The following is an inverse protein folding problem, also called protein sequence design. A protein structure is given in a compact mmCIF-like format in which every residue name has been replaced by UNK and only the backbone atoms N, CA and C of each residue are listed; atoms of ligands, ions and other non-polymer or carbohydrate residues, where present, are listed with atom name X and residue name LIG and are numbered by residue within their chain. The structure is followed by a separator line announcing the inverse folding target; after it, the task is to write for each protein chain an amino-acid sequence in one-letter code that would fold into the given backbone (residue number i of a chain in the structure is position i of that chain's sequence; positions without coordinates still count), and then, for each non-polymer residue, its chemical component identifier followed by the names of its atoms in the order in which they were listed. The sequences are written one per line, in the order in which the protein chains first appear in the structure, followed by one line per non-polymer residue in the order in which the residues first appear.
data_IF_774817757316
#
_entry.id   IF_774817757316
#
_cell.length_a   1.000
_cell.length_b   1.000
_cell.length_c   1.000
_cell.angle_alpha   90.00
_cell.angle_beta   90.00
_cell.angle_gamma   90.00
#
_symmetry.space_group_name_H-M   'P 1'
#
loop_
_entity.id
_entity.type
_entity.pdbx_description
1 polymer ?
#
# COMPACT_ATOMS: atom_id res chain seq x y z
N UNK A 1 -13.81 -8.77 8.39
CA UNK A 1 -12.47 -7.52 9.26
C UNK A 1 -11.81 -8.17 10.23
N UNK A 2 -10.54 -8.53 9.52
CA UNK A 2 -9.84 -9.19 10.52
C UNK A 2 -8.21 -9.82 9.95
N UNK A 3 -8.46 -10.32 8.79
CA UNK A 3 -7.32 -10.26 7.99
C UNK A 3 -6.14 -9.45 6.88
N UNK A 4 -7.15 -8.30 6.54
CA UNK A 4 -7.22 -7.43 5.82
C UNK A 4 -5.98 -5.92 6.23
N UNK A 5 -4.97 -5.76 5.88
CA UNK A 5 -4.08 -4.67 6.29
C UNK A 5 -3.85 -3.83 5.18
N UNK A 6 -3.75 -2.02 5.84
CA UNK A 6 -4.10 -1.48 4.85
C UNK A 6 -2.46 -0.61 5.12
N UNK A 7 -1.36 -0.31 4.12
CA UNK A 7 -0.52 0.86 4.97
C UNK A 7 -0.31 1.91 3.11
N UNK A 8 -0.15 3.15 3.43
CA UNK A 8 0.03 4.04 2.56
C UNK A 8 1.21 4.58 2.97
N UNK A 9 1.93 5.14 1.60
CA UNK A 9 3.10 5.96 1.55
C UNK A 9 2.44 7.60 1.00
N UNK A 10 3.40 8.28 1.06
CA UNK A 10 3.15 9.84 0.45
C UNK A 10 1.95 10.69 1.23
N UNK A 11 1.35 10.15 2.21
CA UNK A 11 0.43 10.62 3.37
C UNK A 11 0.43 11.90 4.31
N UNK A 12 2.12 11.44 4.38
CA UNK A 12 2.41 12.80 5.13
C UNK A 12 3.27 14.08 5.05
N UNK A 13 3.31 15.07 5.91
CA UNK A 13 4.34 16.38 5.34
C UNK A 13 5.22 16.52 4.46
N UNK A 14 6.19 15.19 5.17
CA UNK A 14 7.85 14.98 4.65
C UNK A 14 7.61 14.62 3.10
N UNK A 15 6.88 13.54 2.95
CA UNK A 15 6.59 12.97 1.46
C UNK A 15 6.13 14.28 0.93
N UNK A 16 5.43 15.12 1.04
CA UNK A 16 4.98 16.34 0.27
C UNK A 16 6.75 17.16 -0.19
N UNK A 17 7.36 16.70 0.56
CA UNK A 17 8.67 17.41 0.62
C UNK A 17 9.31 16.73 -1.20
N UNK A 18 9.60 15.60 -0.31
CA UNK A 18 10.32 13.95 -1.70
C UNK A 18 9.56 14.57 -2.59
N UNK A 19 7.99 14.30 -3.09
CA UNK A 19 7.30 14.52 -3.78
C UNK A 19 7.68 15.20 -4.97
N UNK A 20 8.23 16.38 -4.55
CA UNK A 20 8.43 17.18 -4.84
C UNK A 20 9.73 18.26 -5.31
N UNK A 21 10.74 16.79 -4.71
CA UNK A 21 12.38 16.77 -4.73
C UNK A 21 12.92 15.53 -5.81
N UNK A 22 12.24 14.89 -5.59
CA UNK A 22 12.99 13.60 -5.58
C UNK A 22 11.62 12.78 -6.53
N UNK A 23 10.72 13.30 -6.70
CA UNK A 23 9.54 12.45 -7.56
C UNK A 23 8.51 11.23 -6.69
N UNK A 24 7.68 10.89 -7.09
CA UNK A 24 6.74 10.27 -6.46
C UNK A 24 7.20 8.24 -6.71
N UNK A 25 7.98 8.17 -7.53
CA UNK A 25 8.89 7.07 -7.57
C UNK A 25 9.74 6.63 -6.35
N UNK A 26 10.25 7.41 -5.89
CA UNK A 26 11.21 7.32 -4.66
C UNK A 26 10.35 7.03 -3.27
N UNK A 27 9.08 7.84 -3.11
CA UNK A 27 8.37 7.25 -2.53
C UNK A 27 7.14 5.75 -2.17
N UNK A 28 7.05 5.84 -3.38
CA UNK A 28 6.39 4.33 -3.83
C UNK A 28 7.27 3.06 -3.74
N UNK A 29 9.03 3.09 -4.24
CA UNK A 29 10.09 2.55 -3.99
C UNK A 29 9.83 1.76 -2.38
N UNK A 30 9.61 2.58 -1.27
CA UNK A 30 9.70 2.44 0.00
C UNK A 30 8.40 1.49 0.21
N UNK A 31 6.99 1.38 -0.35
CA UNK A 31 5.93 0.63 -0.46
C UNK A 31 6.30 -0.69 -1.19
N UNK A 32 6.87 -0.84 -2.08
CA UNK A 32 6.89 -1.63 -3.08
C UNK A 32 8.25 -2.64 -2.46
N UNK A 33 9.27 -2.11 -2.15
CA UNK A 33 10.52 -3.21 -1.21
C UNK A 33 9.61 -3.68 0.06
N UNK A 34 8.84 -2.95 0.62
CA UNK A 34 8.35 -3.74 2.12
C UNK A 34 7.25 -4.55 1.22
N UNK A 35 6.53 -4.43 0.33
CA UNK A 35 5.51 -5.43 -0.27
C UNK A 35 6.37 -6.84 -1.02
N UNK A 36 7.42 -6.56 -1.52
CA UNK A 36 8.91 -7.65 -1.32
C UNK A 36 9.53 -8.36 -0.52
N UNK A 37 9.83 -7.71 1.01
CA UNK A 37 10.31 -8.02 2.16
C UNK A 37 9.32 -8.89 2.80
N UNK A 38 7.58 -9.33 2.33
CA UNK A 38 6.63 -9.64 2.92
C UNK A 38 6.37 -10.88 2.03
N UNK A 39 6.50 -10.51 0.73
CA UNK A 39 6.59 -11.77 -0.13
C UNK A 39 7.32 -12.73 0.06
N UNK A 40 8.97 -12.38 0.17
CA UNK A 40 9.93 -13.39 0.57
C UNK A 40 10.01 -14.00 2.32
N UNK A 41 9.37 -13.47 2.95
CA UNK A 41 9.35 -13.89 4.28
C UNK A 41 7.85 -15.22 3.78
N UNK A 42 6.82 -14.99 3.41
CA UNK A 42 5.60 -15.90 3.02
C UNK A 42 6.66 -17.36 2.42
N UNK A 43 7.54 -17.50 1.60
CA UNK A 43 8.61 -18.18 1.23
C UNK A 43 9.15 -18.53 1.99
N UNK A 44 9.37 -18.35 3.22
CA UNK A 44 10.51 -19.16 4.02
C UNK A 44 10.12 -20.24 4.92
N UNK A 45 10.74 -20.85 5.32
CA UNK A 45 10.13 -22.49 5.96
C UNK A 45 9.91 -22.63 7.32
N UNK A 46 9.71 -21.26 7.72
CA UNK A 46 9.94 -21.54 9.24
C UNK A 46 8.99 -21.23 10.32
N UNK A 47 7.17 -21.34 9.28
CA UNK A 47 6.23 -21.26 9.82
C UNK A 47 5.90 -22.58 10.26
N UNK A 48 4.62 -23.47 11.04
CA UNK A 48 4.14 -24.77 11.51
C UNK A 48 2.73 -24.37 10.18
N UNK A 49 2.26 -22.98 10.03
CA UNK A 49 1.18 -22.90 9.22
C UNK A 49 1.37 -21.93 8.11
N UNK A 50 1.80 -22.14 6.74
CA UNK A 50 2.09 -21.27 5.62
C UNK A 50 1.24 -20.36 5.33
N UNK A 51 1.51 -18.79 5.47
CA UNK A 51 0.74 -17.65 5.27
C UNK A 51 0.89 -17.19 3.92
N UNK A 52 -0.37 -17.48 3.29
CA UNK A 52 -0.27 -16.84 1.78
C UNK A 52 -0.85 -15.53 2.03
N UNK A 53 -0.27 -14.01 1.42
CA UNK A 53 -0.69 -12.82 0.75
C UNK A 53 -0.82 -12.89 -0.30
N UNK A 54 -1.84 -12.22 -0.10
CA UNK A 54 -2.94 -11.40 -1.76
C UNK A 54 -2.82 -9.72 -1.51
N UNK A 55 -1.91 -9.08 -2.38
CA UNK A 55 -1.86 -7.75 -2.09
C UNK A 55 -2.01 -6.87 -3.34
N UNK A 56 -2.74 -5.93 -3.17
CA UNK A 56 -2.95 -4.81 -4.46
C UNK A 56 -2.33 -3.38 -4.09
N UNK A 57 -1.67 -2.74 -4.90
CA UNK A 57 -1.22 -1.38 -4.68
C UNK A 57 -1.35 -0.19 -6.22
N UNK A 58 -1.99 0.58 -5.02
CA UNK A 58 -2.21 1.45 -6.65
C UNK A 58 -1.71 3.03 -5.98
N UNK A 59 -1.63 3.65 -6.70
CA UNK A 59 -0.62 5.08 -6.54
C UNK A 59 -2.21 5.99 -6.96
N UNK A 60 -2.29 7.24 -6.66
CA UNK A 60 -3.16 8.33 -6.97
C UNK A 60 -3.56 9.48 -5.65
N UNK A 61 -4.33 10.20 -5.82
CA UNK A 61 -4.46 11.05 -5.23
C UNK A 61 -5.32 10.88 -4.12
N UNK A 62 -5.15 11.04 -2.56
CA UNK A 62 -6.09 10.68 -0.96
C UNK A 62 -6.10 12.00 -0.51
N UNK A 63 -7.27 11.64 0.28
CA UNK A 63 -7.47 12.49 1.41
C UNK A 63 -7.04 12.01 2.50
N UNK A 64 -6.18 12.90 3.55
CA UNK A 64 -5.79 12.17 4.92
C UNK A 64 -6.12 13.09 5.53
N UNK A 65 -6.80 12.88 6.96
CA UNK A 65 -7.21 13.18 8.02
C UNK A 65 -7.38 12.89 9.29
N UNK A 66 -7.78 13.39 10.36
CA UNK A 66 -8.47 13.17 12.02
C UNK A 66 -9.73 13.21 11.72
N UNK A 67 -10.50 11.79 12.32
CA UNK A 67 -12.05 12.23 12.27
C UNK A 67 -12.40 11.71 13.66
N UNK A 68 -13.43 12.63 14.41
CA UNK A 68 -14.26 12.36 15.31
C UNK A 68 -12.92 13.00 16.52
N UNK A 69 -14.45 13.80 17.43
CA UNK A 69 -13.81 14.85 18.28
C UNK A 69 -13.14 13.84 19.31
N UNK A 70 -14.49 13.07 20.26
CA UNK A 70 -13.80 12.32 21.29
C UNK A 70 -12.80 11.17 21.12
N UNK A 71 -12.89 10.34 20.16
CA UNK A 71 -11.75 9.45 20.01
C UNK A 71 -10.99 9.71 18.55
N UNK A 72 -10.36 10.50 18.16
CA UNK A 72 -9.72 11.45 17.32
C UNK A 72 -8.86 9.99 16.31
N UNK A 73 -9.17 9.70 15.18
CA UNK A 73 -8.42 8.88 14.44
C UNK A 73 -8.07 9.09 12.80
N UNK A 74 -6.64 8.86 12.66
CA UNK A 74 -6.60 9.54 11.27
C UNK A 74 -7.13 8.03 10.63
N UNK A 75 -7.61 8.57 9.39
CA UNK A 75 -8.16 8.22 8.12
C UNK A 75 -7.73 8.88 6.79
N UNK A 76 -7.39 8.06 6.72
CA UNK A 76 -7.35 7.99 4.54
C UNK A 76 -8.88 7.80 4.02
N UNK A 77 -9.41 8.62 2.97
CA UNK A 77 -10.43 9.12 2.09
C UNK A 77 -9.53 9.07 0.57
N UNK A 78 -10.56 8.15 -0.62
CA UNK A 78 -10.41 8.84 -1.95
C UNK A 78 -10.31 7.42 -2.60
N UNK A 79 -10.90 7.77 -4.17
CA UNK A 79 -10.48 6.54 -5.28
C UNK A 79 -9.66 6.10 -4.71
N UNK A 80 -8.17 6.23 -4.68
CA UNK A 80 -7.10 5.31 -4.68
C UNK A 80 -7.07 4.24 -3.93
N UNK A 81 -7.61 4.45 -2.54
CA UNK A 81 -7.50 3.15 -1.71
C UNK A 81 -8.68 2.03 -1.72
N UNK A 82 -9.90 2.79 -2.95
CA UNK A 82 -10.78 1.31 -3.18
C UNK A 82 -10.15 0.83 -4.47
N UNK A 83 -9.40 1.43 -5.22
CA UNK A 83 -9.00 0.72 -6.41
C UNK A 83 -7.87 -0.03 -6.05
N UNK A 84 -6.70 0.29 -4.92
CA UNK A 84 -5.16 -0.66 -4.46
C UNK A 84 -6.27 -1.79 -4.43
N UNK A 85 -7.42 -1.67 -3.10
CA UNK A 85 -8.43 -2.68 -2.37
C UNK A 85 -8.70 -3.90 -3.49
N UNK A 86 -9.48 -3.20 -4.69
CA UNK A 86 -9.87 -3.85 -5.55
C UNK A 86 -8.60 -4.56 -6.68
N UNK A 87 -7.25 -3.93 -6.53
CA UNK A 87 -6.22 -4.87 -7.28
C UNK A 87 -6.28 -6.25 -6.53
N UNK A 88 -6.36 -5.81 -5.30
CA UNK A 88 -5.77 -6.74 -4.33
C UNK A 88 -6.84 -7.73 -4.31
N UNK A 89 -7.87 -7.73 -4.63
CA UNK A 89 -8.89 -8.84 -4.40
C UNK A 89 -9.12 -9.56 -6.06
N UNK A 90 -9.04 -8.98 -6.81
CA UNK A 90 -8.07 -9.57 -8.20
C UNK A 90 -7.32 -9.91 -8.57
N UNK A 91 -6.45 -9.90 -7.09
CA UNK A 91 -5.16 -10.45 -7.77
C UNK A 91 -5.02 -11.72 -7.15
N UNK A 92 -4.26 -12.98 -7.70
CA UNK A 92 -4.26 -13.97 -7.41
C UNK A 92 -3.18 -14.57 -5.71
N UNK A 93 -3.69 -15.19 -5.09
CA UNK A 93 -2.85 -15.36 -3.80
C UNK A 93 -1.39 -15.93 -4.01
N UNK A 94 -0.51 -15.26 -3.31
CA UNK A 94 0.86 -15.27 -3.43
C UNK A 94 1.40 -14.13 -4.35
N UNK A 95 0.73 -13.09 -4.79
CA UNK A 95 1.00 -12.29 -5.65
C UNK A 95 0.60 -10.84 -5.37
N UNK A 96 1.40 -9.84 -6.14
CA UNK A 96 1.12 -8.62 -6.17
C UNK A 96 0.81 -7.79 -7.21
N UNK A 97 -0.77 -7.51 -7.19
CA UNK A 97 -1.61 -7.13 -8.12
C UNK A 97 -1.29 -5.22 -8.14
N UNK A 98 -0.42 -4.79 -9.13
CA UNK A 98 -0.33 -3.33 -9.41
C UNK A 98 -1.46 -3.09 -10.35
N UNK A 99 -2.06 -1.79 -9.90
CA UNK A 99 -3.27 -1.19 -10.80
C UNK A 99 -2.57 0.07 -11.54
N UNK A 100 -3.18 0.05 -12.89
CA UNK A 100 -1.91 1.01 -14.24
C UNK A 100 -1.08 2.07 -13.82
N UNK A 101 -1.90 2.84 -12.91
CA UNK A 101 -0.82 4.49 -12.48
C UNK A 101 0.39 3.93 -12.12
N UNK A 102 0.44 2.70 -11.00
CA UNK A 102 1.79 2.52 -9.98
C UNK A 102 2.32 1.36 -11.37
N UNK A 103 2.17 0.82 -12.15
CA UNK A 103 3.33 0.38 -13.30
C UNK A 103 3.62 1.54 -14.17
N UNK A 104 3.29 2.85 -14.15
CA UNK A 104 4.10 3.74 -14.87
C UNK A 104 4.63 4.46 -13.85
N UNK A 105 4.69 4.53 -12.64
CA UNK A 105 5.71 4.95 -12.44
C UNK A 105 6.90 4.11 -11.43
N UNK A 106 6.41 2.96 -11.13
CA UNK A 106 7.63 1.92 -10.88
C UNK A 106 8.53 2.03 -11.80
N UNK A 107 10.12 1.84 -11.01
CA UNK A 107 11.42 1.95 -11.70
C UNK A 107 11.51 1.01 -12.52
#
# INVERSE_FOLDING_TARGET
VGHEYVAAVGVVPDDRVKDRTQGHQSILGQLVLVAKEVMELQNQPQSEEPVTFQMGIHTGPVVAGVVGQRLPRFRLFGDTINTAARMMQKGLPGEVQFGEATKKELP
#
